data_IF_182314239190
#
_entry.id   IF_182314239190
#
_cell.length_a   1.000
_cell.length_b   1.000
_cell.length_c   1.000
_cell.angle_alpha   90.00
_cell.angle_beta   90.00
_cell.angle_gamma   90.00
#
_symmetry.space_group_name_H-M   'P 1'
#
loop_
_entity.id
_entity.type
_entity.pdbx_description
1 polymer ?
#
# COMPACT_ATOMS: atom_id res chain seq x y z
N UNK A 1 -13.51 -0.74 5.91
CA UNK A 1 -14.69 -0.25 4.97
C UNK A 1 -14.66 -0.46 3.67
N UNK A 2 -15.46 -0.90 2.95
CA UNK A 2 -15.69 -1.11 1.43
C UNK A 2 -15.18 0.02 0.79
N UNK A 3 -14.61 -0.63 -0.28
CA UNK A 3 -14.00 0.98 -1.30
C UNK A 3 -14.62 1.77 -2.14
N UNK A 4 -14.64 2.86 -1.86
CA UNK A 4 -15.31 4.43 -2.12
C UNK A 4 -13.61 5.36 -2.82
N UNK A 5 -15.30 6.42 -3.55
CA UNK A 5 -14.18 7.40 -3.85
C UNK A 5 -13.06 8.03 -2.41
N UNK A 6 -11.93 8.94 -3.23
CA UNK A 6 -11.62 10.11 -1.57
C UNK A 6 -12.90 10.65 -0.87
N UNK A 7 -13.54 11.32 -1.54
CA UNK A 7 -14.65 12.38 -0.92
C UNK A 7 -15.49 11.39 -0.24
N UNK A 8 -15.69 10.22 -0.66
CA UNK A 8 -17.16 9.26 -0.01
C UNK A 8 -16.29 8.34 1.31
N UNK A 9 -14.84 8.69 1.31
CA UNK A 9 -13.80 7.81 2.81
C UNK A 9 -14.10 8.70 3.34
N UNK A 10 -13.72 10.11 2.98
CA UNK A 10 -13.07 11.19 3.85
C UNK A 10 -14.78 11.51 5.05
N UNK A 11 -15.93 11.70 3.81
CA UNK A 11 -17.30 12.21 4.62
C UNK A 11 -17.56 11.03 5.86
N UNK A 12 -17.26 9.54 5.48
CA UNK A 12 -17.31 8.56 6.27
C UNK A 12 -16.65 8.43 7.22
N UNK A 13 -15.17 8.33 7.56
CA UNK A 13 -14.68 8.75 8.32
C UNK A 13 -14.83 9.76 9.68
N UNK A 14 -15.16 10.74 8.81
CA UNK A 14 -15.38 12.21 9.91
C UNK A 14 -16.78 11.63 10.60
N UNK A 15 -17.75 11.25 9.74
CA UNK A 15 -18.68 10.76 10.30
C UNK A 15 -18.71 9.82 11.32
N UNK A 16 -17.51 9.15 11.53
CA UNK A 16 -17.64 7.88 12.49
C UNK A 16 -16.89 8.66 13.72
N UNK A 17 -16.33 9.35 13.16
CA UNK A 17 -15.35 10.03 14.31
C UNK A 17 -16.40 10.89 15.17
N UNK A 18 -17.03 11.68 14.75
CA UNK A 18 -18.03 12.66 15.13
C UNK A 18 -19.05 11.71 15.84
N UNK A 19 -19.73 10.97 15.52
CA UNK A 19 -20.24 9.93 16.46
C UNK A 19 -19.58 9.18 17.69
N UNK A 20 -18.55 9.08 17.14
CA UNK A 20 -18.30 8.12 18.16
C UNK A 20 -17.47 9.41 19.95
N UNK A 21 -16.99 10.17 19.34
CA UNK A 21 -17.02 11.43 20.13
C UNK A 21 -18.17 11.62 20.77
N UNK A 22 -19.40 12.00 19.93
CA UNK A 22 -20.73 12.41 20.99
C UNK A 22 -21.07 11.15 22.19
N UNK A 23 -20.63 9.75 21.99
CA UNK A 23 -20.39 8.91 22.81
C UNK A 23 -19.45 8.61 24.27
N UNK A 24 -18.94 10.03 23.80
CA UNK A 24 -17.72 9.97 24.90
C UNK A 24 -16.70 8.30 24.84
N UNK A 25 -16.96 8.24 24.08
CA UNK A 25 -15.67 6.81 23.53
C UNK A 25 -13.97 6.90 22.99
N UNK A 26 -13.27 6.02 23.63
CA UNK A 26 -11.75 6.75 22.99
C UNK A 26 -12.02 6.51 21.20
N UNK A 27 -11.08 7.28 20.77
CA UNK A 27 -10.85 7.48 18.98
C UNK A 27 -10.86 5.88 18.73
N UNK A 28 -11.19 5.52 17.23
CA UNK A 28 -10.75 4.19 16.51
C UNK A 28 -9.01 4.86 16.96
N UNK A 29 -8.93 3.30 16.47
CA UNK A 29 -7.62 3.18 16.66
C UNK A 29 -6.83 3.32 15.13
N UNK A 30 -7.84 2.70 13.87
CA UNK A 30 -7.80 2.37 12.59
C UNK A 30 -8.56 2.62 11.78
N UNK A 31 -8.51 3.17 10.41
CA UNK A 31 -9.42 3.26 9.52
C UNK A 31 -8.77 2.55 8.09
N UNK A 32 -9.26 0.85 7.86
CA UNK A 32 -8.82 0.47 6.92
C UNK A 32 -9.79 0.58 5.86
N UNK A 33 -9.25 0.31 4.93
CA UNK A 33 -10.41 0.31 3.28
C UNK A 33 -9.87 -0.87 1.85
N UNK A 34 -10.94 -1.59 1.70
CA UNK A 34 -11.03 -2.43 0.90
C UNK A 34 -10.22 -1.70 -0.38
N UNK A 35 -9.17 -2.21 -1.47
CA UNK A 35 -8.92 -1.80 -3.12
C UNK A 35 -8.42 -2.78 -3.79
N UNK A 36 -8.51 -2.80 -5.01
CA UNK A 36 -7.99 -3.73 -5.62
C UNK A 36 -6.82 -2.65 -6.69
N UNK A 37 -6.00 -3.58 -6.91
CA UNK A 37 -5.12 -2.61 -7.51
C UNK A 37 -5.13 -3.20 -8.99
N UNK A 38 -4.47 -2.84 -9.85
CA UNK A 38 -3.77 -2.59 -11.57
C UNK A 38 -3.02 -1.50 -11.53
N UNK A 39 -2.18 -2.51 -11.63
CA UNK A 39 -0.11 -1.87 -11.81
C UNK A 39 0.66 -2.11 -13.03
N UNK A 40 0.85 -0.99 -14.39
CA UNK A 40 1.57 -1.35 -15.16
C UNK A 40 2.20 -0.30 -15.55
N UNK A 41 3.23 -0.32 -16.74
CA UNK A 41 3.98 0.49 -17.27
C UNK A 41 3.06 1.75 -17.63
N UNK A 42 2.19 1.64 -18.25
CA UNK A 42 1.53 2.76 -18.68
C UNK A 42 -0.04 2.45 -18.58
N UNK A 43 -1.28 3.72 -18.27
CA UNK A 43 -2.33 3.85 -17.78
C UNK A 43 -2.95 2.98 -19.43
N UNK A 44 -2.86 3.09 -20.65
CA UNK A 44 -2.87 2.67 -21.34
C UNK A 44 -3.48 0.60 -21.05
N UNK A 45 -2.14 0.08 -20.50
CA UNK A 45 -2.01 -0.63 -20.29
C UNK A 45 -2.59 -1.47 -19.01
N UNK A 46 -2.75 -0.37 -17.85
CA UNK A 46 -3.95 -0.60 -17.11
C UNK A 46 -5.10 -0.72 -17.35
N UNK A 47 -5.91 0.32 -18.32
CA UNK A 47 -7.61 0.50 -18.77
C UNK A 47 -7.44 -0.80 -19.20
N UNK A 48 -6.94 -0.97 -20.68
CA UNK A 48 -6.53 -2.71 -21.27
C UNK A 48 -6.74 -4.02 -19.80
N UNK A 49 -6.28 -3.61 -19.10
CA UNK A 49 -6.60 -5.01 -17.98
C UNK A 49 -8.03 -4.83 -17.30
N UNK A 50 -7.98 -3.51 -16.63
CA UNK A 50 -9.68 -3.15 -16.01
C UNK A 50 -10.43 -3.80 -17.16
N UNK A 51 -10.86 -3.06 -18.38
CA UNK A 51 -11.81 -4.01 -19.03
C UNK A 51 -11.72 -5.23 -19.01
N UNK A 52 -10.30 -5.93 -19.18
CA UNK A 52 -10.44 -7.67 -19.63
C UNK A 52 -11.29 -8.05 -18.32
N UNK A 53 -10.87 -7.50 -17.16
CA UNK A 53 -11.48 -7.71 -15.81
C UNK A 53 -12.21 -7.50 -15.50
N UNK A 54 -13.36 -6.72 -16.00
CA UNK A 54 -15.16 -6.29 -15.98
C UNK A 54 -15.74 -6.49 -17.59
N UNK A 55 -15.39 -7.44 -18.20
CA UNK A 55 -15.97 -8.05 -19.17
C UNK A 55 -16.39 -8.88 -18.54
N UNK A 56 -18.06 -8.67 -19.25
CA UNK A 56 -18.41 -10.43 -18.40
C UNK A 56 -18.72 -11.33 -18.60
N UNK A 57 -17.84 -12.01 -19.61
CA UNK A 57 -18.04 -13.08 -20.53
C UNK A 57 -17.73 -14.22 -19.66
N UNK A 58 -17.17 -14.45 -18.84
CA UNK A 58 -16.46 -15.46 -18.57
C UNK A 58 -16.98 -15.98 -16.60
N UNK A 59 -17.82 -14.91 -16.29
CA UNK A 59 -17.90 -15.27 -14.59
C UNK A 59 -19.54 -16.51 -14.82
N UNK A 60 -19.19 -17.49 -14.72
CA UNK A 60 -20.31 -18.18 -13.99
C UNK A 60 -20.84 -18.27 -12.63
N UNK A 61 -20.42 -17.22 -12.04
CA UNK A 61 -20.81 -16.54 -10.61
C UNK A 61 -21.97 -15.46 -11.23
N UNK A 62 -22.51 -15.01 -12.23
CA UNK A 62 -23.57 -14.23 -12.37
C UNK A 62 -24.59 -14.86 -12.96
N UNK A 63 -24.93 -16.30 -12.63
CA UNK A 63 -25.85 -16.63 -12.98
C UNK A 63 -27.33 -16.05 -11.92
N UNK A 64 -27.39 -15.16 -11.19
CA UNK A 64 -28.08 -14.85 -10.30
C UNK A 64 -28.66 -13.10 -10.55
N UNK A 65 -27.98 -12.57 -11.70
CA UNK A 65 -27.82 -11.10 -11.62
C UNK A 65 -28.89 -10.32 -12.96
N UNK A 66 -29.52 -11.79 -13.95
CA UNK A 66 -30.59 -11.12 -14.67
C UNK A 66 -31.71 -10.68 -13.66
N UNK A 67 -32.07 -11.53 -12.65
CA UNK A 67 -33.32 -10.93 -11.91
C UNK A 67 -33.63 -9.63 -11.39
N UNK A 68 -32.51 -8.82 -10.95
CA UNK A 68 -32.41 -7.76 -10.33
C UNK A 68 -32.54 -6.49 -11.35
N UNK A 69 -31.76 -6.60 -12.56
CA UNK A 69 -31.71 -5.15 -13.56
C UNK A 69 -32.55 -4.27 -14.25
N UNK A 70 -33.30 -3.93 -13.95
CA UNK A 70 -34.51 -2.95 -14.81
C UNK A 70 -34.03 -1.32 -14.14
N UNK A 71 -32.86 -1.01 -14.83
CA UNK A 71 -32.75 0.81 -15.12
C UNK A 71 -31.82 1.18 -15.75
N UNK A 72 -31.26 2.34 -16.12
CA UNK A 72 -30.74 2.76 -17.25
C UNK A 72 -29.07 2.35 -17.43
N UNK A 73 -28.32 2.77 -18.63
CA UNK A 73 -27.51 1.97 -19.03
C UNK A 73 -26.08 2.16 -18.05
N UNK A 74 -26.28 3.95 -17.03
CA UNK A 74 -25.22 4.26 -16.38
C UNK A 74 -25.57 3.74 -15.60
N UNK A 75 -26.49 3.15 -14.45
CA UNK A 75 -26.58 2.71 -12.96
C UNK A 75 -25.89 0.85 -13.90
N UNK A 76 -26.20 0.59 -15.06
CA UNK A 76 -25.51 -0.58 -14.82
C UNK A 76 -23.76 -1.13 -15.02
N UNK A 77 -23.29 -0.33 -15.84
CA UNK A 77 -21.83 0.34 -15.44
C UNK A 77 -21.70 0.28 -14.40
N UNK A 78 -21.86 0.83 -13.27
CA UNK A 78 -21.51 1.21 -12.16
C UNK A 78 -21.82 -0.06 -10.92
N UNK A 79 -23.01 -0.95 -11.59
CA UNK A 79 -22.83 -1.95 -10.81
C UNK A 79 -22.23 -3.02 -11.03
N UNK A 80 -21.60 -3.18 -12.63
CA UNK A 80 -20.79 -3.79 -12.90
C UNK A 80 -19.43 -3.68 -12.68
N UNK A 81 -19.20 -2.34 -12.63
CA UNK A 81 -17.62 -2.38 -11.47
C UNK A 81 -17.92 -2.49 -10.55
N UNK A 82 -18.94 -2.44 -9.81
CA UNK A 82 -18.71 -2.28 -8.52
C UNK A 82 -18.66 -4.01 -8.10
N UNK A 83 -19.48 -4.79 -9.01
CA UNK A 83 -19.38 -6.08 -8.77
C UNK A 83 -18.64 -7.15 -9.27
N UNK A 84 -17.48 -6.72 -10.19
CA UNK A 84 -16.58 -7.13 -11.02
C UNK A 84 -15.67 -7.79 -9.69
N UNK A 85 -15.08 -7.16 -9.00
CA UNK A 85 -14.38 -7.62 -7.85
C UNK A 85 -15.05 -7.15 -6.51
N UNK A 86 -14.78 -8.03 -5.65
CA UNK A 86 -15.68 -8.06 -3.99
C UNK A 86 -15.24 -7.11 -3.49
N UNK A 87 -16.41 -6.62 -2.18
CA UNK A 87 -15.87 -5.11 -1.60
C UNK A 87 -16.11 -4.27 -2.44
N UNK A 88 -16.19 -3.69 -3.53
CA UNK A 88 -16.08 -2.24 -4.22
C UNK A 88 -14.93 -2.17 -4.66
N UNK A 89 -13.77 -3.32 -5.12
CA UNK A 89 -12.23 -3.05 -4.71
C UNK A 89 -11.96 -1.92 -6.03
N UNK A 90 -12.65 -1.88 -6.82
CA UNK A 90 -12.04 -1.42 -8.06
C UNK A 90 -12.39 0.12 -7.70
N UNK A 91 -13.48 0.90 -6.83
CA UNK A 91 -13.79 1.76 -6.55
C UNK A 91 -12.75 2.92 -6.05
N UNK A 92 -12.03 2.63 -5.22
CA UNK A 92 -10.82 3.44 -4.87
C UNK A 92 -9.93 3.79 -5.91
N UNK A 93 -10.16 3.18 -7.21
CA UNK A 93 -9.38 3.72 -8.36
C UNK A 93 -8.05 3.27 -8.52
N UNK A 94 -7.28 2.60 -7.73
CA UNK A 94 -6.11 2.17 -7.37
C UNK A 94 -5.50 1.77 -9.04
N UNK A 95 -5.77 2.48 -10.08
CA UNK A 95 -5.95 2.05 -11.66
C UNK A 95 -4.72 2.90 -12.28
N UNK A 96 -3.70 1.90 -12.70
CA UNK A 96 -2.82 3.13 -13.45
C UNK A 96 -0.97 2.96 -13.46
N UNK A 97 -0.58 4.08 -13.65
CA UNK A 97 1.45 3.82 -13.31
C UNK A 97 1.79 3.87 -12.09
N UNK A 98 2.75 3.15 -11.60
CA UNK A 98 3.41 3.54 -10.49
C UNK A 98 2.86 4.67 -9.38
N UNK A 99 3.37 5.72 -9.94
CA UNK A 99 3.11 6.82 -9.83
C UNK A 99 1.76 7.29 -9.56
N UNK A 100 0.83 7.09 -10.33
CA UNK A 100 -0.35 7.37 -10.55
C UNK A 100 -1.00 7.04 -9.16
N UNK A 101 -0.90 5.33 -8.73
CA UNK A 101 -1.40 4.45 -7.38
C UNK A 101 -0.72 5.34 -6.85
N UNK A 102 0.60 5.28 -6.04
CA UNK A 102 1.13 6.01 -5.20
C UNK A 102 0.47 7.18 -4.52
N UNK A 103 0.58 8.43 -5.38
CA UNK A 103 -0.51 9.26 -5.34
C UNK A 103 -1.71 9.24 -5.00
N UNK A 104 -2.38 8.22 -5.34
CA UNK A 104 -4.31 7.65 -5.15
C UNK A 104 -4.06 7.48 -3.77
N UNK A 105 -2.80 6.36 -3.22
CA UNK A 105 -3.24 5.85 -2.10
C UNK A 105 -2.76 7.45 -0.94
N UNK A 106 -1.94 8.24 -1.76
CA UNK A 106 -1.50 9.77 -0.27
C UNK A 106 -3.20 10.20 -0.10
N UNK A 107 -4.04 10.80 -1.56
CA UNK A 107 -5.33 10.96 -1.22
C UNK A 107 -5.85 9.88 -0.09
N UNK A 108 -6.15 8.88 -0.24
CA UNK A 108 -6.59 8.49 0.96
C UNK A 108 -6.25 8.75 2.01
N UNK A 109 -5.02 8.47 2.36
CA UNK A 109 -4.41 8.87 3.76
C UNK A 109 -4.38 10.39 4.03
N UNK A 110 -4.20 11.03 3.25
CA UNK A 110 -5.11 12.67 3.81
C UNK A 110 -6.45 12.67 4.44
N UNK A 111 -7.19 11.74 3.32
CA UNK A 111 -8.80 10.98 3.89
C UNK A 111 -8.84 10.61 5.46
N UNK A 112 -7.87 10.21 5.84
CA UNK A 112 -7.62 9.54 6.89
C UNK A 112 -7.91 7.74 7.08
N UNK A 113 -7.60 7.34 5.86
CA UNK A 113 -7.17 5.99 6.11
C UNK A 113 -5.33 5.67 6.12
N UNK A 114 -5.55 4.76 6.88
CA UNK A 114 -3.92 4.43 7.86
C UNK A 114 -3.91 2.55 7.35
N UNK A 115 -4.74 2.14 6.71
CA UNK A 115 -4.82 0.54 6.49
C UNK A 115 -5.05 0.46 5.16
N UNK A 116 -5.11 -0.36 3.92
CA UNK A 116 -5.44 -0.88 2.87
C UNK A 116 -5.25 -2.47 3.12
N UNK A 117 -6.53 -2.85 2.71
CA UNK A 117 -6.81 -4.22 2.22
C UNK A 117 -6.29 -4.57 0.86
N UNK A 118 -5.63 -4.72 0.53
CA UNK A 118 -5.13 -4.79 -0.92
C UNK A 118 -5.75 -6.18 -1.89
N UNK A 119 -6.31 -6.34 -2.38
CA UNK A 119 -6.73 -7.66 -3.73
C UNK A 119 -6.10 -7.46 -5.03
N UNK A 120 -5.24 -8.62 -5.94
CA UNK A 120 -4.69 -8.21 -6.59
C UNK A 120 -5.04 -10.03 -7.38
N UNK A 121 -4.75 -9.76 -8.77
CA UNK A 121 -4.67 -10.57 -9.56
C UNK A 121 -4.15 -10.96 -11.11
N UNK A 122 -3.07 -12.17 -10.86
CA UNK A 122 -3.07 -13.11 -9.52
C UNK A 122 -2.21 -12.41 -8.74
N UNK A 123 -2.34 -13.13 -7.30
CA UNK A 123 -2.56 -12.27 -6.13
C UNK A 123 -0.66 -12.33 -6.11
N UNK A 124 0.09 -13.22 -6.41
CA UNK A 124 1.56 -13.44 -5.64
C UNK A 124 2.31 -12.38 -6.77
N UNK A 125 2.29 -12.91 -8.03
CA UNK A 125 3.11 -12.04 -8.76
C UNK A 125 2.47 -10.43 -9.07
N UNK A 126 1.48 -9.70 -8.79
CA UNK A 126 0.93 -8.31 -8.95
C UNK A 126 1.70 -7.96 -7.19
N UNK A 127 1.49 -8.92 -6.13
CA UNK A 127 1.55 -8.13 -5.16
C UNK A 127 3.54 -7.86 -5.24
N UNK A 128 4.32 -8.64 -6.02
CA UNK A 128 5.31 -8.43 -5.84
C UNK A 128 5.65 -7.05 -6.87
N UNK A 129 5.08 -7.12 -8.45
CA UNK A 129 5.34 -5.77 -8.81
C UNK A 129 4.82 -4.39 -7.71
N UNK A 130 3.71 -4.94 -7.53
CA UNK A 130 2.75 -3.52 -6.64
C UNK A 130 4.22 -3.23 -5.02
N UNK A 131 4.78 -4.35 -5.07
CA UNK A 131 6.09 -4.27 -4.07
C UNK A 131 7.46 -3.43 -4.69
N UNK A 132 7.55 -3.62 -5.61
CA UNK A 132 8.63 -3.26 -6.33
C UNK A 132 8.55 -1.93 -7.21
N UNK A 133 7.72 -1.53 -7.67
CA UNK A 133 7.35 -0.57 -8.24
C UNK A 133 6.50 0.80 -7.46
N UNK A 134 5.75 0.01 -6.80
CA UNK A 134 4.46 1.39 -5.85
C UNK A 134 4.97 1.76 -4.54
N UNK A 135 5.79 0.89 -3.72
CA UNK A 135 6.37 1.04 -2.48
C UNK A 135 7.71 2.26 -2.20
N UNK A 136 8.54 2.37 -3.41
CA UNK A 136 9.65 2.77 -3.86
C UNK A 136 9.32 4.22 -3.79
N UNK A 137 7.79 4.29 -4.34
CA UNK A 137 7.55 5.91 -4.48
C UNK A 137 7.19 6.40 -3.54
N UNK A 138 6.75 5.54 -2.29
CA UNK A 138 6.36 6.30 -1.14
C UNK A 138 7.10 6.53 -0.29
N UNK A 139 8.21 6.30 -0.05
CA UNK A 139 9.80 7.00 0.28
C UNK A 139 10.41 7.89 -0.10
N UNK A 140 10.00 8.68 -1.51
CA UNK A 140 10.39 9.99 -1.64
C UNK A 140 9.62 10.67 -0.76
N UNK A 141 8.06 10.55 -0.52
CA UNK A 141 7.24 11.25 0.66
C UNK A 141 7.95 11.27 1.57
N UNK A 142 8.40 10.83 2.52
CA UNK A 142 9.21 10.45 3.68
C UNK A 142 10.89 11.19 3.60
N UNK A 143 11.42 11.47 2.43
CA UNK A 143 12.39 12.14 2.06
C UNK A 143 11.97 13.41 2.01
N UNK A 144 10.94 13.83 0.98
CA UNK A 144 10.60 15.34 0.75
C UNK A 144 10.02 15.89 2.48
N UNK A 145 9.48 15.21 3.11
CA UNK A 145 8.68 15.56 4.40
C UNK A 145 10.10 15.47 5.12
N UNK A 146 10.92 15.08 5.12
CA UNK A 146 12.29 15.31 5.86
C UNK A 146 12.99 16.78 5.47
N UNK A 147 13.03 17.18 4.05
CA UNK A 147 14.10 17.84 3.63
C UNK A 147 12.89 19.43 3.76
N UNK A 148 11.50 19.29 3.24
CA UNK A 148 10.59 20.33 3.85
C UNK A 148 10.79 20.63 5.48
N UNK A 149 10.92 20.22 5.91
CA UNK A 149 11.47 19.79 8.21
C UNK A 149 12.91 20.44 8.06
N UNK A 150 13.53 20.71 7.02
CA UNK A 150 15.03 20.81 7.09
C UNK A 150 15.98 19.83 8.13
N UNK A 151 15.58 18.35 7.79
CA UNK A 151 16.09 17.14 8.84
C UNK A 151 17.41 16.67 8.09
N UNK A 152 18.46 16.09 8.82
CA UNK A 152 19.49 15.55 8.32
C UNK A 152 18.89 14.17 8.07
N UNK A 153 19.04 13.76 6.94
CA UNK A 153 19.08 12.46 6.63
C UNK A 153 20.44 11.49 5.59
N UNK A 154 20.38 10.34 6.06
CA UNK A 154 21.22 9.51 5.33
C UNK A 154 20.59 8.24 4.62
N UNK A 155 20.52 8.41 3.38
CA UNK A 155 20.18 6.53 2.54
C UNK A 155 21.69 5.40 2.86
N UNK A 156 21.18 4.63 3.39
CA UNK A 156 22.42 3.23 3.78
C UNK A 156 21.90 2.34 2.62
N UNK A 157 22.69 2.17 1.51
CA UNK A 157 22.63 1.03 0.72
C UNK A 157 23.23 -0.22 1.31
N UNK A 158 22.29 -0.94 1.92
CA UNK A 158 23.14 -2.71 2.49
C UNK A 158 23.54 -3.69 1.56
N UNK A 159 23.15 -3.64 0.05
CA UNK A 159 23.75 -3.94 -0.71
C UNK A 159 25.01 -3.89 -1.77
N UNK A 160 25.53 -2.74 -1.68
CA UNK A 160 26.94 -2.45 -1.75
C UNK A 160 27.72 -1.93 -0.64
N UNK A 161 27.32 -1.75 0.40
CA UNK A 161 27.94 -1.08 1.43
C UNK A 161 28.85 -2.15 2.35
N UNK A 162 29.65 -1.51 3.05
CA UNK A 162 30.35 -2.41 3.78
C UNK A 162 30.54 -1.35 5.47
N UNK A 163 29.48 -1.89 6.47
CA UNK A 163 29.72 -1.32 7.92
C UNK A 163 30.68 -2.05 8.98
N UNK A 164 31.79 -1.30 9.50
CA UNK A 164 32.34 -1.47 10.58
C UNK A 164 31.29 -2.19 12.09
N UNK A 165 31.08 -2.65 11.97
CA UNK A 165 29.96 -3.62 13.11
C UNK A 165 31.42 -3.46 14.18
N UNK A 166 32.32 -3.00 14.75
CA UNK A 166 33.03 -3.28 15.59
C UNK A 166 33.11 -1.91 16.31
N UNK A 167 32.76 -0.90 15.45
CA UNK A 167 32.46 0.87 16.42
C UNK A 167 31.12 0.89 16.84
N UNK A 168 31.01 1.67 17.59
CA UNK A 168 29.55 2.61 17.98
C UNK A 168 29.00 3.06 16.95
N UNK A 169 27.70 2.40 16.61
CA UNK A 169 26.85 3.04 15.52
C UNK A 169 26.71 4.70 15.70
N UNK A 170 26.36 5.48 14.70
CA UNK A 170 26.12 7.00 15.01
C UNK A 170 24.90 7.41 15.73
N UNK A 171 24.54 8.17 16.44
CA UNK A 171 22.95 8.59 17.22
C UNK A 171 22.33 8.96 15.82
N UNK A 172 21.00 8.40 16.04
CA UNK A 172 20.20 8.34 15.33
C UNK A 172 18.90 7.49 15.40
N UNK A 173 17.89 8.13 14.63
CA UNK A 173 16.70 7.10 14.17
C UNK A 173 16.90 5.96 13.35
N UNK A 174 17.10 5.13 12.67
CA UNK A 174 17.17 4.01 12.03
C UNK A 174 15.83 3.59 11.57
N UNK A 175 15.44 3.58 9.60
CA UNK A 175 14.39 3.12 9.56
C UNK A 175 14.59 1.79 8.68
N UNK A 176 14.49 1.08 8.78
CA UNK A 176 14.81 -0.74 7.90
C UNK A 176 13.76 -0.48 6.65
N UNK A 177 14.02 -0.57 5.28
CA UNK A 177 13.32 -0.84 4.24
C UNK A 177 13.59 -2.16 3.46
N UNK A 178 14.26 -2.83 4.49
CA UNK A 178 14.45 -3.75 3.96
C UNK A 178 13.74 -5.40 3.78
N UNK A 179 13.63 -6.11 2.70
CA UNK A 179 12.27 -6.72 2.50
C UNK A 179 12.96 -8.47 2.55
N UNK A 180 12.91 -9.63 3.04
CA UNK A 180 13.31 -10.62 3.16
C UNK A 180 13.08 -11.19 1.09
N UNK A 181 12.77 -10.87 0.34
CA UNK A 181 12.26 -11.40 -0.71
C UNK A 181 13.48 -10.15 -1.38
N UNK A 182 14.06 -9.90 -0.73
CA UNK A 182 15.57 -9.27 -1.29
C UNK A 182 16.76 -10.39 -2.51
N UNK A 183 16.42 -11.33 -1.73
CA UNK A 183 17.30 -12.47 -2.40
C UNK A 183 16.98 -12.83 -3.91
N UNK A 184 16.01 -12.37 -4.09
CA UNK A 184 15.24 -12.77 -5.94
C UNK A 184 15.79 -11.46 -6.69
N UNK A 185 16.19 -10.30 -6.04
CA UNK A 185 16.56 -9.39 -7.01
C UNK A 185 17.79 -8.96 -6.99
N UNK A 186 18.93 -10.42 -6.86
CA UNK A 186 20.52 -10.26 -6.77
C UNK A 186 21.07 -10.08 -5.75
N UNK A 187 20.22 -9.50 -4.70
CA UNK A 187 21.46 -9.09 -3.80
C UNK A 187 21.24 -10.54 -2.59
N UNK A 188 22.04 -11.58 -2.96
CA UNK A 188 21.85 -12.78 -2.34
C UNK A 188 21.94 -12.56 -0.76
N UNK A 189 22.67 -11.62 -0.59
CA UNK A 189 23.54 -11.75 1.30
C UNK A 189 22.22 -10.70 2.16
N UNK A 190 21.64 -10.01 1.45
CA UNK A 190 21.37 -8.43 1.54
C UNK A 190 20.72 -8.23 3.14
N UNK A 191 19.66 -9.68 2.96
CA UNK A 191 19.03 -9.64 3.94
C UNK A 191 19.57 -10.47 5.67
N UNK A 192 20.59 -10.82 5.60
CA UNK A 192 21.53 -11.20 6.59
C UNK A 192 22.09 -10.16 6.45
N UNK A 193 22.87 -9.38 5.94
CA UNK A 193 23.63 -8.51 6.44
C UNK A 193 22.87 -7.24 7.02
N UNK A 194 21.80 -7.03 6.58
CA UNK A 194 20.92 -6.44 7.59
C UNK A 194 20.53 -6.41 8.79
N UNK A 195 19.96 -7.90 8.60
CA UNK A 195 20.18 -8.60 10.57
C UNK A 195 20.97 -8.07 11.22
N UNK A 196 22.57 -8.39 10.46
CA UNK A 196 23.67 -7.85 11.15
C UNK A 196 23.77 -6.56 11.67
N UNK A 197 23.11 -5.70 11.08
CA UNK A 197 23.22 -4.32 10.53
C UNK A 197 22.04 -4.13 11.82
N UNK A 198 20.80 -4.45 12.02
CA UNK A 198 20.16 -4.32 12.69
C UNK A 198 20.21 -4.66 14.61
N UNK A 199 20.60 -5.73 14.46
CA UNK A 199 21.29 -6.29 15.64
C UNK A 199 22.07 -5.19 16.36
N UNK A 200 23.42 -4.74 15.30
CA UNK A 200 24.11 -4.19 15.74
C UNK A 200 23.88 -2.78 16.18
N UNK A 201 22.89 -2.09 15.75
CA UNK A 201 22.11 -0.63 16.14
C UNK A 201 21.35 -1.32 17.10
N UNK A 202 20.15 -2.09 16.94
CA UNK A 202 19.68 -2.18 18.65
C UNK A 202 20.54 -2.93 20.09
N UNK A 203 21.32 -3.55 19.55
CA UNK A 203 22.27 -3.79 20.75
C UNK A 203 23.06 -2.10 21.14
N UNK A 204 23.16 -1.26 20.90
CA UNK A 204 24.01 -0.15 21.14
C UNK A 204 22.78 0.74 21.44
N UNK A 205 21.20 0.52 21.74
CA UNK A 205 20.40 0.79 22.71
C UNK A 205 19.98 2.09 21.34
N UNK A 206 20.09 1.89 19.59
CA UNK A 206 19.42 3.30 19.28
C UNK A 206 17.93 2.82 18.62
N UNK A 207 17.49 3.77 18.30
CA UNK A 207 15.92 3.56 17.80
C UNK A 207 15.94 3.26 16.74
N UNK A 208 15.23 2.02 16.75
CA UNK A 208 15.00 1.22 14.86
C UNK A 208 13.42 1.10 14.38
N UNK A 209 13.22 2.22 13.61
CA UNK A 209 12.13 1.45 13.08
C UNK A 209 12.15 0.47 12.07
N UNK A 210 11.22 -0.50 11.73
CA UNK A 210 11.24 -1.68 11.11
C UNK A 210 12.29 -2.63 11.50
N UNK A 211 12.73 -3.09 12.70
CA UNK A 211 13.87 -3.46 12.80
C UNK A 211 13.78 -5.05 13.40
N UNK A 212 14.98 -5.47 13.88
CA UNK A 212 14.92 -6.87 13.73
C UNK A 212 13.67 -8.36 13.75
N UNK A 213 12.96 -7.70 14.58
CA UNK A 213 11.53 -8.53 14.53
C UNK A 213 10.92 -8.41 13.51
N UNK A 214 10.69 -7.29 12.35
CA UNK A 214 9.84 -7.01 11.64
C UNK A 214 10.58 -8.21 10.46
N UNK A 215 12.19 -8.41 10.07
CA UNK A 215 12.57 -8.93 9.58
C UNK A 215 12.01 -10.05 9.64
N UNK A 216 12.42 -10.95 10.91
CA UNK A 216 11.95 -12.34 11.41
C UNK A 216 10.64 -12.66 11.20
N UNK A 217 9.67 -11.78 10.45
CA UNK A 217 8.08 -12.00 10.20
C UNK A 217 8.10 -12.36 9.08
N UNK A 218 8.94 -12.29 7.91
CA UNK A 218 9.08 -12.08 6.42
C UNK A 218 9.69 -13.61 6.23
#
# INVERSE_FOLDING_TARGET
>A
MHGGTVEEIAVKIKGMQEERQKYGNEPFSSFGMAAYVICRDTEEEAQKELERITDVKESSAYAGFDDFVNKSQLEQQIKLYDYSVSNRGLRPNLIGTPEQIAKKILDYEEAGVDLLLLQFSPQLEEMKDFSEKVMPEWTVHLTKRLDELNLPYEEWDLSEGSFDLLQEPPEGIFYSRMSASSHTRGHRYAAEYTAAVLEWLESHGRTVVNGSSALKLE
#
